data_IF_334317539947
#
_entry.id   IF_334317539947
#
_cell.length_a   1.000
_cell.length_b   1.000
_cell.length_c   1.000
_cell.angle_alpha   90.00
_cell.angle_beta   90.00
_cell.angle_gamma   90.00
#
_symmetry.space_group_name_H-M   'P 1'
#
loop_
_entity.id
_entity.type
_entity.pdbx_description
1 polymer ?
#
# COMPACT_ATOMS: atom_id res chain seq x y z
N UNK A 1 -3.35 -17.88 7.14
CA UNK A 1 -3.42 -16.54 5.99
C UNK A 1 -4.45 -15.90 6.72
N UNK A 2 -4.26 -14.42 7.45
CA UNK A 2 -5.02 -14.15 8.27
C UNK A 2 -6.96 -13.62 6.68
N UNK A 3 -7.76 -14.04 7.46
CA UNK A 3 -8.66 -13.81 6.17
C UNK A 3 -9.56 -12.43 6.77
N UNK A 4 -9.99 -11.43 5.63
CA UNK A 4 -10.21 -10.12 6.29
C UNK A 4 -11.74 -10.31 5.48
N UNK A 5 -13.18 -9.76 5.46
CA UNK A 5 -14.00 -9.39 5.27
C UNK A 5 -14.21 -7.68 5.37
N UNK A 6 -14.14 -7.66 3.89
CA UNK A 6 -14.85 -6.60 3.87
C UNK A 6 -15.76 -5.78 3.03
N UNK A 7 -17.03 -4.71 3.52
CA UNK A 7 -17.88 -4.74 2.61
C UNK A 7 -17.29 -3.49 2.01
N UNK A 8 -17.98 -3.64 0.52
CA UNK A 8 -17.38 -2.85 -0.74
C UNK A 8 -18.99 -2.04 -1.33
N UNK A 9 -19.12 -0.77 -1.33
CA UNK A 9 -19.96 -0.32 -2.09
C UNK A 9 -20.47 -0.96 -3.53
N UNK A 10 -21.20 -1.63 -4.28
CA UNK A 10 -21.87 -1.79 -5.62
C UNK A 10 -20.99 -1.08 -6.53
N UNK A 11 -21.04 0.06 -6.66
CA UNK A 11 -20.73 0.87 -7.65
C UNK A 11 -18.88 1.11 -7.81
N UNK A 12 -18.09 0.49 -6.78
CA UNK A 12 -16.83 0.55 -6.04
C UNK A 12 -16.51 -0.46 -6.89
N UNK A 13 -17.18 -1.82 -6.26
CA UNK A 13 -16.73 -2.85 -6.76
C UNK A 13 -16.80 -3.58 -8.15
N UNK A 14 -17.93 -2.85 -9.03
CA UNK A 14 -17.90 -2.91 -10.55
C UNK A 14 -16.31 -2.31 -11.52
N UNK A 15 -16.60 -1.43 -10.32
CA UNK A 15 -14.73 -0.81 -10.86
C UNK A 15 -13.69 -1.71 -10.90
N UNK A 16 -13.91 -2.30 -9.76
CA UNK A 16 -12.88 -2.88 -9.45
C UNK A 16 -12.86 -4.65 -10.25
N UNK A 17 -13.86 -4.72 -10.69
CA UNK A 17 -14.09 -6.16 -11.37
C UNK A 17 -13.50 -5.88 -12.91
N UNK A 18 -13.91 -4.65 -13.35
CA UNK A 18 -13.76 -4.17 -14.92
C UNK A 18 -11.83 -3.93 -15.32
N UNK A 19 -11.51 -3.96 -13.90
CA UNK A 19 -9.78 -3.92 -13.58
C UNK A 19 -9.21 -4.95 -14.12
N UNK A 20 -9.89 -5.61 -12.78
CA UNK A 20 -9.25 -7.16 -12.80
C UNK A 20 -9.34 -7.93 -14.58
N UNK A 21 -10.26 -7.75 -14.73
CA UNK A 21 -10.43 -8.35 -15.80
C UNK A 21 -9.61 -7.64 -17.45
N UNK A 22 -9.40 -6.52 -17.20
CA UNK A 22 -8.51 -6.09 -18.04
C UNK A 22 -6.81 -6.06 -17.85
N UNK A 23 -6.47 -7.07 -16.78
CA UNK A 23 -5.33 -7.21 -15.82
C UNK A 23 -5.17 -8.85 -16.05
N UNK A 24 -5.90 -9.53 -16.67
CA UNK A 24 -6.37 -10.88 -16.42
C UNK A 24 -6.10 -11.12 -14.70
N UNK A 25 -6.37 -10.68 -13.88
CA UNK A 25 -6.38 -11.01 -12.43
C UNK A 25 -7.69 -11.09 -11.66
N UNK A 26 -7.70 -11.30 -10.47
CA UNK A 26 -8.80 -11.52 -9.69
C UNK A 26 -9.51 -10.19 -9.05
N UNK A 27 -10.61 -9.84 -8.47
CA UNK A 27 -10.91 -8.56 -7.84
C UNK A 27 -10.37 -8.25 -6.41
N UNK A 28 -10.36 -9.60 -5.87
CA UNK A 28 -9.61 -9.81 -4.10
C UNK A 28 -8.30 -9.38 -4.39
N UNK A 29 -7.49 -10.01 -5.64
CA UNK A 29 -6.16 -9.91 -5.98
C UNK A 29 -6.10 -8.37 -6.18
N UNK A 30 -6.44 -7.71 -6.90
CA UNK A 30 -6.75 -5.89 -7.07
C UNK A 30 -6.62 -5.53 -5.56
N UNK A 31 -7.78 -5.56 -4.84
CA UNK A 31 -7.91 -5.04 -3.91
C UNK A 31 -6.43 -5.23 -2.98
N UNK A 32 -6.49 -6.30 -2.71
CA UNK A 32 -4.63 -6.68 -2.02
C UNK A 32 -3.53 -5.57 -2.47
N UNK A 33 -3.40 -5.53 -3.40
CA UNK A 33 -2.37 -5.18 -4.42
C UNK A 33 -2.34 -3.72 -3.92
N UNK A 34 -3.61 -3.31 -4.41
CA UNK A 34 -3.77 -1.57 -4.20
C UNK A 34 -3.95 -1.10 -2.37
N UNK A 35 -4.15 -2.16 -1.79
CA UNK A 35 -4.40 -2.06 -0.51
C UNK A 35 -3.02 -2.19 0.15
N UNK A 36 -2.00 -3.01 -0.15
CA UNK A 36 -0.42 -2.49 0.13
C UNK A 36 0.02 -1.28 -0.07
N UNK A 37 0.06 -1.07 -1.99
CA UNK A 37 0.42 0.21 -2.37
C UNK A 37 -0.06 1.75 -1.39
N UNK A 38 -1.27 1.61 -1.06
CA UNK A 38 -1.64 2.83 -0.42
C UNK A 38 -1.57 2.53 0.93
N UNK A 39 -1.29 2.00 1.68
CA UNK A 39 -0.96 1.41 3.47
C UNK A 39 0.63 1.07 3.53
N UNK A 40 1.28 0.31 2.72
CA UNK A 40 2.68 0.02 2.94
C UNK A 40 3.50 0.97 3.20
N UNK A 41 2.84 2.16 2.29
CA UNK A 41 3.60 3.41 2.67
C UNK A 41 3.42 3.96 3.68
N UNK A 42 2.35 3.70 4.22
CA UNK A 42 1.93 4.19 6.05
C UNK A 42 2.38 3.85 6.73
N UNK A 43 2.80 2.31 7.19
CA UNK A 43 3.89 1.41 7.96
C UNK A 43 5.37 2.19 7.57
N UNK A 44 5.53 3.02 6.69
CA UNK A 44 6.84 4.25 6.71
C UNK A 44 7.25 4.25 8.17
N UNK A 45 8.14 2.97 8.87
CA UNK A 45 8.52 3.05 10.16
C UNK A 45 9.93 3.77 9.83
N UNK A 46 9.94 5.58 9.87
CA UNK A 46 11.14 6.27 9.77
C UNK A 46 12.18 5.89 10.74
N UNK A 47 12.45 4.68 11.82
CA UNK A 47 12.95 4.44 12.73
C UNK A 47 14.04 3.54 11.91
N UNK A 48 13.46 2.73 10.87
CA UNK A 48 13.95 1.57 9.66
C UNK A 48 15.37 2.26 9.10
N UNK A 49 14.85 3.88 8.87
CA UNK A 49 15.88 4.75 7.84
C UNK A 49 16.63 5.57 8.31
N UNK A 50 16.71 5.64 9.48
CA UNK A 50 16.99 6.77 10.55
C UNK A 50 18.45 6.25 11.16
N UNK A 51 18.54 4.95 11.26
CA UNK A 51 19.01 4.30 11.70
C UNK A 51 20.76 4.78 11.81
N UNK A 52 21.25 5.82 11.05
CA UNK A 52 22.56 6.15 11.25
C UNK A 52 22.53 8.20 11.13
N UNK A 53 21.61 8.64 11.56
CA UNK A 53 21.48 10.00 12.22
C UNK A 53 22.27 10.31 13.06
N UNK A 54 23.80 10.94 13.16
CA UNK A 54 24.48 11.29 13.96
C UNK A 54 24.15 12.50 14.87
N UNK A 55 23.55 13.46 14.05
CA UNK A 55 22.50 13.85 14.52
C UNK A 55 21.06 13.79 14.56
N UNK A 56 20.01 13.57 15.64
CA UNK A 56 18.84 13.75 15.40
C UNK A 56 17.94 14.53 15.21
N UNK A 57 18.79 16.15 14.82
CA UNK A 57 17.26 17.03 14.40
C UNK A 57 17.68 17.33 12.85
N UNK A 58 18.82 16.23 11.83
CA UNK A 58 19.05 16.76 10.84
C UNK A 58 18.35 15.81 9.63
N UNK A 59 17.02 16.43 9.44
CA UNK A 59 16.24 16.00 8.64
C UNK A 59 16.69 15.83 7.44
N UNK A 60 17.42 16.32 6.55
CA UNK A 60 18.00 16.37 5.71
C UNK A 60 18.39 15.17 4.83
N UNK A 61 18.20 14.25 3.84
CA UNK A 61 18.25 13.44 2.87
C UNK A 61 19.52 14.01 2.16
N UNK A 62 20.90 12.94 2.21
CA UNK A 62 21.72 13.51 1.47
C UNK A 62 21.88 13.28 -0.07
N UNK A 63 21.73 13.80 -0.74
CA UNK A 63 21.62 13.57 -2.12
C UNK A 63 22.88 13.28 -3.13
N UNK A 64 23.24 11.98 -2.54
CA UNK A 64 24.37 11.30 -3.56
C UNK A 64 23.59 10.19 -4.54
#
# INVERSE_FOLDING_TARGET
>A
MAEVTIQIPDPIFENVKRRAEQVGNTPEGIIAVNTILVYGPAVYKSEKWLKNQTNPEDNTQPWD
#
